data_IF_426042172354
#
_entry.id   IF_426042172354
#
_cell.length_a   1.000
_cell.length_b   1.000
_cell.length_c   1.000
_cell.angle_alpha   90.00
_cell.angle_beta   90.00
_cell.angle_gamma   90.00
#
_symmetry.space_group_name_H-M   'P 1'
#
loop_
_entity.id
_entity.type
_entity.pdbx_description
1 polymer ?
#
# COMPACT_ATOMS: atom_id res chain seq x y z
N UNK A 1 13.01 19.37 -8.28
CA UNK A 1 13.61 19.20 -9.40
C UNK A 1 14.93 20.00 -9.55
N UNK A 2 15.90 18.93 -10.52
CA UNK A 2 16.98 19.69 -10.55
C UNK A 2 17.15 20.93 -11.44
N UNK A 3 16.01 20.60 -12.64
CA UNK A 3 16.26 21.06 -13.98
C UNK A 3 14.96 21.49 -14.52
N UNK A 4 14.39 22.16 -15.18
CA UNK A 4 13.15 22.55 -15.67
C UNK A 4 13.30 21.50 -17.40
N UNK A 5 11.77 21.29 -17.18
CA UNK A 5 11.11 20.06 -18.62
C UNK A 5 9.98 20.76 -18.68
N UNK A 6 9.80 21.20 -20.04
CA UNK A 6 8.00 20.90 -20.35
C UNK A 6 7.60 19.93 -20.54
N UNK A 7 5.87 20.21 -20.08
CA UNK A 7 5.38 18.86 -20.83
C UNK A 7 5.41 17.60 -19.71
N UNK A 8 5.72 18.12 -18.07
CA UNK A 8 5.50 17.40 -17.35
C UNK A 8 4.53 17.33 -16.42
N UNK A 9 3.72 16.06 -16.11
CA UNK A 9 2.47 16.03 -15.37
C UNK A 9 2.49 16.58 -14.21
N UNK A 10 1.51 17.17 -13.43
CA UNK A 10 1.75 17.56 -12.51
C UNK A 10 1.65 16.49 -11.18
N UNK A 11 2.36 16.73 -9.98
CA UNK A 11 2.34 15.83 -8.69
C UNK A 11 1.92 16.34 -7.60
N UNK A 12 0.74 15.91 -7.08
CA UNK A 12 0.25 16.56 -5.66
C UNK A 12 1.92 16.75 -4.79
N UNK A 13 1.83 17.40 -4.06
CA UNK A 13 2.70 17.55 -2.43
C UNK A 13 2.12 17.17 -1.60
N UNK A 14 3.41 16.60 -0.78
CA UNK A 14 2.72 16.24 0.34
C UNK A 14 2.48 16.99 1.59
N UNK A 15 1.62 16.66 2.60
CA UNK A 15 1.20 15.63 2.68
C UNK A 15 -0.31 14.99 1.66
N UNK A 16 0.19 13.80 1.28
CA UNK A 16 -0.50 13.44 -0.33
C UNK A 16 -1.61 12.65 0.28
N UNK A 17 -3.25 12.97 -0.39
CA UNK A 17 -4.20 12.26 -0.04
C UNK A 17 -4.72 11.41 -1.20
N UNK A 18 -3.88 11.69 -2.68
CA UNK A 18 -3.95 11.01 -3.90
C UNK A 18 -2.98 10.97 -4.27
N UNK A 19 -2.10 10.34 -5.62
CA UNK A 19 -0.65 10.02 -6.01
C UNK A 19 0.39 9.32 -4.73
N UNK A 20 -0.07 8.31 -4.36
CA UNK A 20 0.56 7.77 -2.87
C UNK A 20 1.79 6.85 -3.53
N UNK A 21 2.56 7.30 -2.80
CA UNK A 21 3.76 5.72 -2.65
C UNK A 21 4.22 5.19 -1.16
N UNK A 22 3.51 4.14 -1.62
CA UNK A 22 3.22 2.98 -0.26
C UNK A 22 4.88 2.14 -0.31
N UNK A 23 5.76 2.15 -0.08
CA UNK A 23 7.11 1.55 0.32
C UNK A 23 6.33 0.30 1.31
N UNK A 24 6.92 -1.17 0.57
CA UNK A 24 7.47 -2.15 1.50
C UNK A 24 9.16 -2.10 1.94
N UNK A 25 9.13 -2.17 3.73
CA UNK A 25 10.13 -2.48 4.27
C UNK A 25 10.26 -3.94 4.63
N UNK A 26 11.34 -4.75 4.22
CA UNK A 26 11.37 -5.84 4.51
C UNK A 26 12.07 -6.60 5.24
N UNK A 27 12.94 -5.58 6.16
CA UNK A 27 13.91 -5.93 7.08
C UNK A 27 15.40 -4.70 6.50
N UNK A 28 14.87 -3.49 6.31
CA UNK A 28 16.08 -3.01 6.11
C UNK A 28 16.91 -2.65 7.43
N UNK A 29 18.15 -2.46 7.78
CA UNK A 29 19.02 -2.15 8.45
C UNK A 29 18.62 0.18 8.96
N UNK A 30 18.82 0.53 9.94
CA UNK A 30 18.91 1.95 10.66
C UNK A 30 19.68 2.36 9.43
N UNK A 31 20.67 2.59 9.06
CA UNK A 31 21.58 3.42 8.03
C UNK A 31 20.94 2.70 6.69
N UNK A 32 20.88 1.89 5.81
CA UNK A 32 19.75 1.49 5.22
C UNK A 32 18.34 2.38 5.04
N UNK A 33 17.77 2.31 6.12
CA UNK A 33 16.78 3.50 6.30
C UNK A 33 17.09 5.07 5.57
N UNK A 34 18.24 5.58 6.27
CA UNK A 34 18.45 6.64 6.34
C UNK A 34 18.80 6.92 5.18
N UNK A 35 20.15 6.27 4.52
CA UNK A 35 19.84 6.16 3.11
C UNK A 35 19.29 6.40 1.96
N UNK A 36 18.29 5.66 2.32
CA UNK A 36 16.53 5.53 1.34
C UNK A 36 16.11 6.59 1.73
N UNK A 37 15.78 7.43 2.91
CA UNK A 37 14.95 8.86 3.21
C UNK A 37 15.64 9.45 2.63
N UNK A 38 16.99 9.81 2.49
CA UNK A 38 17.87 10.83 1.79
C UNK A 38 17.30 10.94 0.64
N UNK A 39 17.22 10.09 -0.37
CA UNK A 39 16.92 9.92 -1.87
C UNK A 39 15.87 10.12 -2.18
N UNK A 40 15.18 9.02 -1.29
CA UNK A 40 13.36 9.17 -1.74
C UNK A 40 12.35 9.41 -1.10
N UNK A 41 12.90 10.16 -0.15
CA UNK A 41 11.61 9.99 1.43
C UNK A 41 10.90 11.34 0.89
N UNK A 42 11.35 12.51 -0.28
CA UNK A 42 10.19 13.02 -0.88
C UNK A 42 8.92 12.71 -1.81
N UNK A 43 9.14 11.31 -2.04
CA UNK A 43 8.54 10.50 -2.78
C UNK A 43 7.91 9.46 -2.23
N UNK A 44 8.10 9.34 -1.12
CA UNK A 44 7.48 8.13 -0.32
C UNK A 44 6.31 8.58 0.70
N UNK A 45 5.13 8.29 0.97
CA UNK A 45 4.37 8.79 1.77
C UNK A 45 3.73 7.71 2.46
N UNK A 46 4.10 6.82 2.59
CA UNK A 46 3.88 5.18 3.62
C UNK A 46 5.06 4.66 3.80
N UNK A 47 5.11 3.74 4.82
CA UNK A 47 6.08 2.32 4.79
C UNK A 47 4.98 1.57 5.28
N UNK A 48 5.08 0.37 4.96
CA UNK A 48 4.58 -1.11 5.36
C UNK A 48 5.87 -1.98 5.98
N UNK A 49 5.84 -2.16 7.38
CA UNK A 49 6.93 -2.78 7.53
C UNK A 49 6.18 -4.33 7.29
N UNK A 50 7.00 -5.10 6.28
CA UNK A 50 5.74 -6.28 5.51
C UNK A 50 5.63 -7.24 6.79
N UNK A 51 4.84 -7.65 6.12
CA UNK A 51 4.12 -9.04 7.23
C UNK A 51 4.03 -8.53 8.52
N UNK A 52 5.37 -9.71 9.23
CA UNK A 52 5.47 -9.39 10.25
C UNK A 52 6.79 -9.41 10.96
N UNK A 53 7.54 -8.60 10.03
CA UNK A 53 8.71 -8.44 9.92
C UNK A 53 9.25 -8.06 11.41
N UNK A 54 8.50 -6.80 12.02
CA UNK A 54 8.24 -6.37 12.60
C UNK A 54 8.34 -6.96 14.49
N UNK A 55 8.37 -8.33 14.35
CA UNK A 55 8.38 -9.07 15.52
C UNK A 55 9.92 -9.58 15.84
N UNK A 56 10.36 -9.68 14.64
CA UNK A 56 11.92 -10.05 14.47
C UNK A 56 12.84 -9.15 14.48
N UNK A 57 12.53 -7.68 13.97
CA UNK A 57 12.97 -6.23 13.86
C UNK A 57 14.46 -6.09 14.67
N UNK A 58 15.69 -5.97 15.03
CA UNK A 58 16.15 -5.73 16.19
C UNK A 58 16.11 -3.86 16.25
N UNK A 59 16.12 -3.46 17.19
CA UNK A 59 15.76 -1.76 17.47
C UNK A 59 14.78 -1.44 16.39
N UNK A 60 13.90 -1.98 16.80
CA UNK A 60 12.76 -1.23 15.96
C UNK A 60 12.66 0.20 16.34
N UNK A 61 12.34 0.60 18.19
CA UNK A 61 12.04 1.98 18.28
C UNK A 61 12.91 2.76 17.00
N UNK A 62 14.18 2.58 17.28
CA UNK A 62 15.17 3.06 16.69
C UNK A 62 14.63 3.61 15.17
N UNK A 63 14.17 2.43 14.54
CA UNK A 63 14.56 2.50 12.85
C UNK A 63 12.54 2.93 12.95
N UNK A 64 11.69 2.77 13.72
CA UNK A 64 10.46 3.37 13.96
C UNK A 64 10.65 5.21 14.01
N UNK A 65 11.47 5.57 14.98
CA UNK A 65 12.42 6.81 15.07
C UNK A 65 12.50 7.79 14.26
N UNK A 66 13.37 6.92 13.11
CA UNK A 66 14.18 7.92 11.70
C UNK A 66 12.98 7.56 11.08
N UNK A 67 11.74 6.95 10.49
CA UNK A 67 11.09 7.34 9.48
C UNK A 67 10.05 8.38 10.39
N UNK A 68 9.90 8.50 11.56
CA UNK A 68 8.92 9.66 12.33
C UNK A 68 9.48 10.77 12.20
N UNK A 69 11.17 10.81 12.06
CA UNK A 69 12.15 12.00 11.99
C UNK A 69 12.13 12.72 10.74
N UNK A 70 11.29 11.79 9.62
CA UNK A 70 11.39 12.22 8.10
C UNK A 70 10.02 12.51 7.93
N UNK A 71 8.85 12.44 9.08
CA UNK A 71 7.38 12.82 8.70
C UNK A 71 6.82 11.69 8.27
N UNK A 72 7.99 10.18 7.53
CA UNK A 72 6.75 9.34 6.57
C UNK A 72 6.10 8.21 7.91
N UNK A 73 4.69 8.52 7.52
CA UNK A 73 4.13 7.26 8.45
C UNK A 73 4.19 5.99 8.36
N UNK A 74 4.66 5.00 9.22
CA UNK A 74 4.87 3.75 8.98
C UNK A 74 3.64 2.98 9.82
N UNK A 75 3.18 1.37 8.94
CA UNK A 75 2.49 0.72 9.99
C UNK A 75 3.13 -0.49 10.13
N UNK A 76 2.25 -1.43 10.53
CA UNK A 76 2.68 -3.22 10.58
C UNK A 76 2.32 -3.85 9.16
N UNK A 77 2.66 -4.44 8.67
CA UNK A 77 1.46 -5.44 8.17
C UNK A 77 0.64 -6.21 8.61
N UNK A 78 -0.56 -6.20 7.78
CA UNK A 78 -1.98 -7.19 8.43
C UNK A 78 -1.67 -8.49 8.96
N UNK A 79 -1.03 -9.33 8.25
CA UNK A 79 -0.62 -10.50 8.67
C UNK A 79 -0.03 -10.30 10.10
N UNK A 80 0.68 -9.32 10.40
CA UNK A 80 0.63 -9.19 12.17
C UNK A 80 -0.68 -9.42 12.91
N UNK A 81 -1.26 -8.16 12.30
CA UNK A 81 -2.75 -8.42 12.98
C UNK A 81 -3.04 -9.26 13.12
N UNK A 82 -3.73 -10.52 11.65
CA UNK A 82 -3.77 -11.85 11.72
C UNK A 82 -3.14 -12.72 12.51
N UNK A 83 -1.75 -12.80 12.86
CA UNK A 83 -1.32 -12.99 13.35
C UNK A 83 -1.56 -13.39 15.60
N UNK A 84 -2.17 -12.22 15.40
CA UNK A 84 -2.78 -11.94 17.00
C UNK A 84 -4.38 -11.86 16.84
N UNK A 85 -5.05 -11.88 15.63
CA UNK A 85 -6.34 -12.97 15.74
C UNK A 85 -6.56 -13.82 16.00
N UNK A 86 -5.74 -14.39 15.39
CA UNK A 86 -5.98 -16.26 15.09
C UNK A 86 -5.53 -16.80 16.56
N UNK A 87 -4.45 -15.74 17.56
CA UNK A 87 -4.60 -16.08 18.76
C UNK A 87 -5.60 -15.39 20.16
N UNK A 88 -6.49 -15.16 19.40
CA UNK A 88 -7.79 -14.35 20.64
C UNK A 88 -6.54 -12.90 20.93
N UNK A 89 -5.79 -12.40 20.65
CA UNK A 89 -4.78 -11.45 21.08
C UNK A 89 -5.49 -10.45 20.41
N UNK A 90 -5.92 -9.96 19.92
CA UNK A 90 -6.41 -8.74 19.11
C UNK A 90 -6.20 -7.18 20.38
N UNK A 91 -6.67 -7.42 21.69
CA UNK A 91 -6.04 -6.18 22.83
C UNK A 91 -4.66 -6.37 22.68
N UNK A 92 -4.15 -7.30 22.89
CA UNK A 92 -2.48 -6.87 22.88
C UNK A 92 -1.72 -6.75 21.70
N UNK A 93 -2.45 -6.57 20.44
CA UNK A 93 -2.05 -5.76 19.02
C UNK A 93 -2.32 -4.69 19.31
N UNK A 94 -3.53 -4.14 19.85
CA UNK A 94 -3.74 -2.46 20.39
C UNK A 94 -2.57 -1.93 21.00
N UNK A 95 -2.64 -3.21 22.18
CA UNK A 95 -1.25 -2.32 23.19
C UNK A 95 -0.02 -2.26 22.84
N UNK A 96 0.48 -2.54 21.21
CA UNK A 96 1.40 -3.08 20.91
C UNK A 96 1.30 -1.87 20.15
N UNK A 97 0.23 -1.24 19.32
CA UNK A 97 0.51 -0.23 18.64
C UNK A 97 0.65 1.02 19.36
N UNK A 98 -0.28 0.95 20.84
CA UNK A 98 0.34 2.04 21.68
C UNK A 98 1.69 1.93 22.00
N UNK A 99 2.27 1.09 22.48
CA UNK A 99 3.56 0.85 22.81
C UNK A 99 4.91 1.25 21.79
N UNK A 100 4.55 1.21 20.86
CA UNK A 100 5.69 1.79 19.78
C UNK A 100 4.78 3.09 19.11
N UNK A 101 3.82 3.49 19.61
CA UNK A 101 3.17 5.33 19.05
C UNK A 101 3.02 5.12 17.95
N UNK A 102 2.20 3.84 17.35
CA UNK A 102 1.42 3.94 15.47
C UNK A 102 0.53 4.75 15.44
N UNK A 103 0.82 5.56 14.42
CA UNK A 103 -0.50 6.06 13.97
C UNK A 103 -1.54 5.39 13.02
N UNK A 104 -1.30 4.42 12.23
CA UNK A 104 -1.38 3.93 11.13
C UNK A 104 -1.52 1.83 11.49
N UNK A 105 -2.57 1.51 10.88
CA UNK A 105 -2.39 -0.05 11.10
C UNK A 105 -3.41 -0.49 10.21
N UNK A 106 -2.72 -1.86 9.24
CA UNK A 106 -3.44 -2.42 8.41
C UNK A 106 -4.28 -3.91 8.77
N UNK A 107 -5.16 -3.86 8.79
CA UNK A 107 -6.54 -5.44 8.95
C UNK A 107 -6.27 -6.27 7.64
N UNK A 108 -6.02 -7.08 7.77
CA UNK A 108 -6.12 -8.05 6.69
C UNK A 108 -6.57 -9.38 6.95
N UNK A 109 -7.11 -9.88 6.32
CA UNK A 109 -7.50 -11.58 6.37
C UNK A 109 -6.97 -12.83 5.58
N UNK A 110 -5.69 -12.83 4.88
CA UNK A 110 -5.02 -13.15 3.72
C UNK A 110 -4.72 -14.63 4.39
N UNK A 111 -4.26 -14.52 5.28
CA UNK A 111 -3.75 -16.11 6.29
C UNK A 111 -4.79 -16.85 7.17
N UNK A 112 -5.64 -15.74 7.09
CA UNK A 112 -6.89 -16.86 7.92
C UNK A 112 -8.19 -16.59 7.51
N UNK A 113 -9.08 -17.38 8.38
CA UNK A 113 -10.16 -17.29 7.67
C UNK A 113 -11.25 -16.05 8.74
N UNK A 114 -11.84 -15.05 8.12
CA UNK A 114 -12.23 -14.52 8.92
C UNK A 114 -13.57 -13.95 8.13
N UNK A 115 -14.34 -13.86 8.75
CA UNK A 115 -15.71 -12.98 8.21
C UNK A 115 -16.21 -11.65 8.08
N UNK A 116 -16.39 -11.00 6.69
CA UNK A 116 -15.89 -9.70 6.55
C UNK A 116 -16.88 -9.11 7.33
N UNK A 117 -17.73 -9.24 8.11
CA UNK A 117 -18.21 -8.11 9.14
C UNK A 117 -17.78 -8.38 10.52
N UNK A 118 -17.07 -9.85 10.66
CA UNK A 118 -15.75 -9.72 12.16
C UNK A 118 -14.77 -8.56 11.57
N UNK A 119 -13.86 -8.67 10.35
CA UNK A 119 -12.81 -7.72 9.67
C UNK A 119 -14.08 -6.42 9.81
N UNK A 120 -14.70 -5.76 9.71
CA UNK A 120 -15.56 -4.62 9.49
C UNK A 120 -15.37 -4.12 10.94
N UNK A 121 -16.21 -5.10 11.97
CA UNK A 121 -15.82 -5.05 13.61
C UNK A 121 -14.89 -4.49 14.27
N UNK A 122 -13.82 -5.06 13.41
CA UNK A 122 -12.23 -4.54 13.63
C UNK A 122 -11.92 -3.40 13.06
N UNK A 123 -11.99 -3.21 11.86
CA UNK A 123 -12.12 -2.00 11.09
C UNK A 123 -12.77 -0.69 11.94
N UNK A 124 -13.70 -1.05 12.24
CA UNK A 124 -14.47 0.03 13.25
C UNK A 124 -14.03 0.27 14.45
N UNK A 125 -13.86 -0.60 15.71
CA UNK A 125 -12.82 -0.85 16.69
C UNK A 125 -11.17 0.07 16.42
N UNK A 126 -10.74 -0.08 15.64
CA UNK A 126 -9.05 0.22 15.51
C UNK A 126 -9.16 1.51 14.68
N UNK A 127 -10.25 2.03 13.93
CA UNK A 127 -10.31 3.44 13.34
C UNK A 127 -10.45 4.05 14.03
N UNK A 128 -11.03 3.66 15.58
CA UNK A 128 -10.97 4.82 16.74
C UNK A 128 -9.87 5.36 17.83
N UNK A 129 -8.83 4.72 17.46
CA UNK A 129 -7.49 4.55 17.93
C UNK A 129 -6.14 5.02 16.63
N UNK A 130 -6.67 4.73 15.51
CA UNK A 130 -5.13 4.86 14.40
C UNK A 130 -6.14 4.87 13.05
N UNK A 131 -5.08 5.58 12.13
CA UNK A 131 -5.87 5.40 10.86
C UNK A 131 -5.92 4.16 9.84
N UNK A 132 -6.84 3.48 9.92
CA UNK A 132 -6.81 2.08 9.32
C UNK A 132 -6.49 1.89 8.00
N UNK A 133 -5.57 0.95 7.54
CA UNK A 133 -5.48 0.84 6.12
C UNK A 133 -6.38 -0.79 6.46
N UNK A 134 -7.28 -1.46 5.29
CA UNK A 134 -7.60 -2.46 5.16
C UNK A 134 -7.29 -3.03 3.57
N UNK A 135 -6.99 -4.66 3.32
CA UNK A 135 -6.38 -5.23 2.58
C UNK A 135 -7.78 -6.18 1.70
N UNK A 136 -8.11 -5.92 0.87
CA UNK A 136 -8.88 -6.95 0.54
C UNK A 136 -8.46 -7.70 -0.82
N UNK A 137 -8.59 -9.17 -0.80
CA UNK A 137 -8.04 -9.75 -1.83
C UNK A 137 -8.18 -11.24 -1.43
N UNK A 138 -7.00 -12.50 -1.90
CA UNK A 138 -6.55 -13.69 -1.62
C UNK A 138 -5.19 -13.89 -1.91
N UNK A 139 -4.22 -14.44 -0.85
CA UNK A 139 -2.69 -15.20 -0.89
C UNK A 139 -3.02 -16.37 -1.70
N UNK A 140 -4.20 -17.00 -1.72
CA UNK A 140 -4.18 -18.14 -2.54
C UNK A 140 -4.43 -18.04 -3.90
N UNK A 141 -3.20 -18.32 -4.95
CA UNK A 141 -3.52 -18.16 -6.46
C UNK A 141 -5.05 -18.98 -7.18
N UNK A 142 -4.95 -20.06 -5.99
CA UNK A 142 -6.34 -21.09 -6.88
C UNK A 142 -7.88 -20.23 -6.43
N UNK A 143 -7.68 -19.34 -5.23
CA UNK A 143 -9.63 -18.24 -4.85
C UNK A 143 -9.11 -17.18 -5.95
N UNK A 144 -9.65 -17.29 -6.80
CA UNK A 144 -10.51 -16.48 -7.58
C UNK A 144 -11.53 -15.62 -7.30
N UNK A 145 -11.47 -14.47 -6.61
CA UNK A 145 -12.94 -13.91 -6.18
C UNK A 145 -13.22 -12.98 -7.39
N UNK A 146 -14.40 -12.94 -7.43
CA UNK A 146 -14.97 -12.32 -8.76
C UNK A 146 -15.15 -11.03 -8.07
N UNK A 147 -15.17 -9.98 -9.76
CA UNK A 147 -15.16 -8.52 -9.23
C UNK A 147 -16.22 -7.69 -8.14
N UNK A 148 -18.09 -8.11 -8.28
CA UNK A 148 -18.93 -7.94 -6.97
C UNK A 148 -18.20 -7.93 -6.06
N UNK A 149 -17.88 -8.94 -5.65
CA UNK A 149 -17.45 -9.41 -4.65
C UNK A 149 -16.28 -8.33 -4.23
N UNK A 150 -15.53 -8.19 -4.70
CA UNK A 150 -14.28 -7.59 -4.42
C UNK A 150 -14.94 -5.90 -4.15
N UNK A 151 -15.90 -5.45 -4.72
CA UNK A 151 -16.78 -4.22 -4.79
C UNK A 151 -17.35 -4.21 -3.08
N UNK A 152 -18.17 -5.44 -3.22
CA UNK A 152 -18.98 -5.00 -1.93
C UNK A 152 -17.55 -5.54 -0.91
N UNK A 153 -17.00 -5.96 -0.96
CA UNK A 153 -15.73 -6.24 0.71
C UNK A 153 -15.09 -4.37 0.58
N UNK A 154 -14.73 -4.05 -0.41
CA UNK A 154 -14.31 -2.74 -0.55
C UNK A 154 -15.07 -1.82 0.09
N UNK A 155 -16.41 -1.66 -0.48
CA UNK A 155 -17.30 -0.71 0.04
C UNK A 155 -17.75 -0.75 2.03
N UNK A 156 -17.91 -2.14 2.31
CA UNK A 156 -17.76 -2.30 3.96
C UNK A 156 -16.77 -2.20 4.38
N UNK A 157 -15.42 -2.17 4.26
CA UNK A 157 -14.18 -2.09 4.50
C UNK A 157 -14.46 -0.40 4.62
N UNK A 158 -14.16 0.40 3.54
CA UNK A 158 -14.64 1.48 3.83
C UNK A 158 -15.74 2.40 4.76
N UNK A 159 -16.91 1.84 4.32
CA UNK A 159 -18.21 2.18 5.62
C UNK A 159 -17.90 1.89 7.00
N UNK A 160 -17.24 1.22 6.87
CA UNK A 160 -16.87 0.31 8.77
C UNK A 160 -15.55 1.42 9.15
N UNK A 161 -14.79 2.20 8.23
CA UNK A 161 -14.02 3.80 8.91
C UNK A 161 -12.60 3.17 8.23
N UNK A 162 -12.11 2.43 6.94
CA UNK A 162 -11.14 1.96 6.66
C UNK A 162 -11.03 3.70 5.82
N UNK A 163 -9.68 4.19 6.17
CA UNK A 163 -8.96 5.24 5.05
C UNK A 163 -8.61 5.25 3.82
N UNK A 164 -8.26 3.94 3.43
CA UNK A 164 -7.97 3.67 2.16
C UNK A 164 -8.14 1.93 2.63
N UNK A 165 -8.70 1.30 1.22
CA UNK A 165 -8.59 -0.09 0.50
C UNK A 165 -7.93 -0.44 -0.26
N UNK A 166 -6.40 -1.88 0.31
CA UNK A 166 -5.79 -1.90 -0.48
C UNK A 166 -6.16 -2.86 -1.29
N UNK A 167 -6.06 -2.93 -2.86
CA UNK A 167 -6.04 -4.73 -3.27
C UNK A 167 -5.07 -5.11 -3.51
N UNK A 168 -4.94 -6.37 -3.34
CA UNK A 168 -3.78 -7.59 -2.86
C UNK A 168 -3.17 -8.10 -4.23
N UNK A 169 -2.07 -8.12 -4.17
CA UNK A 169 -1.18 -8.18 -4.87
C UNK A 169 0.04 -9.57 -4.09
N UNK A 170 0.17 -9.35 -2.97
CA UNK A 170 1.36 -9.63 -2.31
C UNK A 170 2.32 -9.20 -2.63
N UNK A 171 4.03 -9.48 -2.05
CA UNK A 171 5.25 -8.69 -2.65
C UNK A 171 5.70 -9.45 -4.08
N UNK A 172 4.82 -10.37 -4.49
CA UNK A 172 5.38 -11.05 -5.51
C UNK A 172 4.91 -10.35 -7.21
N UNK A 173 3.41 -10.11 -6.74
CA UNK A 173 2.56 -9.27 -7.58
C UNK A 173 2.16 -10.10 -8.53
N UNK A 174 1.96 -11.65 -7.67
CA UNK A 174 0.86 -12.69 -8.90
C UNK A 174 0.02 -13.29 -8.42
N UNK A 175 -0.45 -12.42 -6.86
CA UNK A 175 -1.95 -13.25 -7.05
C UNK A 175 -2.93 -11.63 -7.41
N UNK A 176 -4.60 -12.55 -6.89
CA UNK A 176 -5.40 -10.94 -6.05
C UNK A 176 -5.85 -9.95 -7.45
N UNK A 177 -5.29 -9.04 -8.03
CA UNK A 177 -5.14 -8.52 -8.78
C UNK A 177 -4.35 -8.39 -10.05
N UNK A 178 -3.55 -9.85 -9.66
CA UNK A 178 -2.55 -10.52 -11.18
C UNK A 178 -2.93 -11.55 -11.39
N UNK A 179 -2.40 -12.69 -12.26
CA UNK A 179 -2.53 -13.28 -12.39
C UNK A 179 -1.23 -14.14 -12.41
N UNK A 180 -1.10 -15.23 -11.87
CA UNK A 180 0.35 -16.00 -12.02
C UNK A 180 1.20 -15.58 -12.41
N UNK A 181 1.27 -15.55 -14.13
CA UNK A 181 1.67 -14.43 -14.85
C UNK A 181 2.53 -13.07 -15.02
N UNK A 182 2.46 -12.44 -13.36
CA UNK A 182 1.82 -11.23 -13.28
C UNK A 182 1.23 -10.04 -14.33
N UNK A 183 0.43 -10.62 -15.38
CA UNK A 183 -0.79 -9.55 -15.93
C UNK A 183 -1.39 -9.27 -14.86
N UNK A 184 -1.78 -7.95 -15.30
CA UNK A 184 -2.99 -7.77 -14.71
C UNK A 184 -4.32 -8.06 -15.15
N UNK A 185 -5.13 -8.67 -14.34
CA UNK A 185 -6.71 -8.45 -14.39
C UNK A 185 -7.73 -7.15 -14.53
N UNK A 186 -7.32 -6.69 -15.98
CA UNK A 186 -7.69 -5.39 -16.42
C UNK A 186 -9.62 -5.35 -16.19
N UNK A 187 -10.21 -6.44 -16.20
CA UNK A 187 -11.25 -5.88 -16.21
C UNK A 187 -12.12 -6.16 -14.65
N UNK A 188 -11.29 -6.82 -13.99
CA UNK A 188 -10.98 -6.25 -12.18
C UNK A 188 -11.26 -5.00 -11.62
N UNK A 189 -10.06 -4.74 -12.27
CA UNK A 189 -9.65 -3.44 -11.69
C UNK A 189 -10.39 -2.10 -12.49
N UNK A 190 -10.92 -2.11 -14.04
CA UNK A 190 -11.88 -1.33 -14.56
C UNK A 190 -13.11 -1.48 -13.47
N UNK A 191 -13.89 -2.45 -13.96
CA UNK A 191 -15.07 -2.87 -12.91
C UNK A 191 -15.26 -1.92 -11.38
N UNK A 192 -13.75 -2.46 -10.88
CA UNK A 192 -13.80 -1.83 -9.08
C UNK A 192 -13.34 -0.27 -9.82
N UNK A 193 -13.49 0.54 -10.54
CA UNK A 193 -13.08 2.04 -10.67
C UNK A 193 -14.08 2.62 -10.64
N UNK A 194 -15.67 1.69 -11.61
CA UNK A 194 -16.22 2.15 -11.40
C UNK A 194 -17.41 2.48 -10.80
N UNK A 195 -17.11 1.61 -9.56
CA UNK A 195 -18.05 1.74 -8.21
C UNK A 195 -17.16 2.02 -6.72
N UNK A 196 -15.57 2.20 -6.69
CA UNK A 196 -14.97 2.87 -5.47
C UNK A 196 -14.18 3.98 -6.09
N UNK A 197 -14.23 4.95 -5.34
CA UNK A 197 -13.09 6.33 -5.81
C UNK A 197 -11.95 5.81 -5.66
N UNK A 198 -10.89 5.93 -6.78
CA UNK A 198 -9.74 5.60 -6.78
C UNK A 198 -8.95 6.38 -5.77
N UNK A 199 -9.30 7.51 -5.46
CA UNK A 199 -8.88 8.03 -4.18
C UNK A 199 -8.49 7.26 -2.84
N UNK A 200 -9.32 6.12 -3.04
CA UNK A 200 -9.86 5.86 -1.45
C UNK A 200 -9.08 4.58 -1.64
N UNK A 201 -8.41 3.90 -3.04
CA UNK A 201 -7.61 3.12 -3.04
C UNK A 201 -6.19 3.05 -3.00
N UNK A 202 -5.02 1.93 -2.70
CA UNK A 202 -3.99 1.99 -2.95
C UNK A 202 -3.52 0.12 -3.85
N UNK A 203 -3.26 0.49 -4.97
CA UNK A 203 -2.95 -0.52 -5.46
C UNK A 203 -1.77 -1.48 -5.34
N UNK A 204 -1.24 -2.48 -4.92
CA UNK A 204 -0.10 -3.40 -4.77
C UNK A 204 0.57 -3.71 -6.40
N UNK A 205 1.40 -2.77 -6.63
CA UNK A 205 1.92 -2.64 -7.85
C UNK A 205 3.38 -3.19 -7.57
N UNK A 206 4.08 -4.00 -7.15
CA UNK A 206 5.70 -4.26 -6.52
C UNK A 206 6.50 -4.46 -7.95
N UNK A 207 5.90 -4.97 -9.12
CA UNK A 207 6.78 -5.00 -10.17
C UNK A 207 6.70 -3.90 -11.04
N UNK A 208 7.67 -2.96 -12.08
CA UNK A 208 7.96 -2.41 -13.14
C UNK A 208 6.36 -2.26 -14.03
N UNK A 209 6.19 -2.96 -14.41
CA UNK A 209 5.06 -3.45 -15.58
C UNK A 209 3.76 -3.08 -14.59
N UNK A 210 3.28 -3.48 -13.31
CA UNK A 210 2.08 -3.28 -12.85
C UNK A 210 2.25 -1.75 -12.69
N UNK A 211 3.53 -0.94 -12.40
CA UNK A 211 3.72 0.38 -11.62
C UNK A 211 3.26 1.41 -13.02
N UNK A 212 3.50 0.69 -14.73
CA UNK A 212 3.75 1.34 -15.32
C UNK A 212 1.84 1.42 -16.63
N UNK A 213 1.61 0.38 -16.00
CA UNK A 213 0.28 -0.39 -16.18
C UNK A 213 -0.93 0.27 -15.48
N UNK A 214 -0.99 0.80 -14.22
CA UNK A 214 -1.38 1.59 -13.14
C UNK A 214 -0.99 3.21 -13.60
N UNK A 215 -0.19 3.65 -14.01
CA UNK A 215 0.27 4.80 -14.16
C UNK A 215 -0.60 5.29 -15.58
N UNK A 216 -0.81 4.60 -16.64
CA UNK A 216 -1.00 4.46 -18.19
C UNK A 216 -2.85 4.91 -17.93
N UNK A 217 -3.26 3.49 -17.17
CA UNK A 217 -4.72 3.56 -16.89
C UNK A 217 -5.28 4.68 -16.03
N UNK A 218 -4.80 5.43 -14.42
CA UNK A 218 -5.49 6.24 -13.73
C UNK A 218 -4.40 7.50 -13.79
N UNK A 219 -3.35 7.39 -14.13
CA UNK A 219 -2.64 8.45 -13.84
C UNK A 219 -1.79 8.95 -13.13
N UNK A 220 -0.62 9.79 -13.52
CA UNK A 220 0.47 10.33 -12.54
C UNK A 220 0.32 10.39 -10.95
N UNK A 221 -0.64 10.66 -10.62
CA UNK A 221 -1.21 10.60 -9.61
C UNK A 221 -2.21 9.55 -9.12
N UNK A 222 -2.05 8.53 -9.20
CA UNK A 222 -2.44 7.12 -9.01
C UNK A 222 -1.75 6.67 -8.03
N UNK A 223 -2.72 5.87 -6.60
CA UNK A 223 -1.95 5.53 -5.62
C UNK A 223 -1.20 3.75 -5.46
N UNK A 224 -0.40 3.57 -5.19
CA UNK A 224 0.08 2.50 -5.56
C UNK A 224 1.59 1.99 -4.07
N UNK A 225 0.75 0.63 -3.93
CA UNK A 225 2.27 0.18 -2.95
C UNK A 225 3.19 -1.03 -3.03
N UNK A 226 3.51 -1.50 -2.17
CA UNK A 226 4.32 -2.65 -2.34
C UNK A 226 5.30 -2.26 -2.94
N UNK A 227 5.93 -1.07 -2.77
CA UNK A 227 6.67 -0.15 -3.71
C UNK A 227 8.19 -1.03 -3.27
N UNK A 228 9.22 -1.55 -3.92
CA UNK A 228 10.62 -1.74 -3.39
C UNK A 228 11.16 -0.58 -2.85
N UNK A 229 12.16 -0.23 -1.95
CA UNK A 229 13.08 1.22 -1.47
C UNK A 229 14.03 1.68 -2.53
N UNK A 230 14.25 0.52 -3.07
CA UNK A 230 15.29 1.15 -4.43
C UNK A 230 14.07 1.36 -5.63
N UNK A 231 12.91 0.95 -5.74
CA UNK A 231 12.58 1.68 -6.98
C UNK A 231 11.71 3.10 -7.00
N UNK A 232 11.66 3.60 -5.69
CA UNK A 232 10.73 4.54 -5.94
C UNK A 232 11.05 5.95 -6.78
N UNK A 233 12.66 6.24 -6.59
CA UNK A 233 12.71 6.93 -7.94
C UNK A 233 12.61 6.24 -9.54
N UNK A 234 12.48 5.41 -9.76
CA UNK A 234 12.29 4.67 -10.92
C UNK A 234 11.08 4.79 -10.72
N UNK A 235 9.68 4.85 -10.00
CA UNK A 235 8.31 4.91 -10.42
C UNK A 235 8.11 6.26 -10.15
N UNK A 236 9.05 7.30 -9.70
CA UNK A 236 8.24 8.87 -9.70
C UNK A 236 8.63 8.95 -11.37
N UNK A 237 9.73 8.43 -12.15
CA UNK A 237 10.16 8.91 -13.09
C UNK A 237 9.22 8.16 -14.50
N UNK A 238 8.31 6.97 -13.77
CA UNK A 238 7.39 6.70 -14.59
C UNK A 238 6.44 7.17 -14.36
N UNK A 239 5.75 8.08 -13.39
CA UNK A 239 4.43 9.20 -13.17
C UNK A 239 4.94 10.76 -13.89
N UNK A 240 6.29 10.93 -14.09
CA UNK A 240 6.33 12.02 -14.51
C UNK A 240 6.92 11.79 -16.48
N UNK A 241 6.71 10.61 -17.13
CA UNK A 241 6.87 10.54 -18.50
C UNK A 241 8.68 10.19 -18.83
N UNK A 242 9.22 10.20 -17.58
CA UNK A 242 10.72 10.30 -17.97
C UNK A 242 11.53 8.80 -17.67
N UNK A 243 10.55 8.13 -18.11
CA UNK A 243 11.05 6.74 -18.79
C UNK A 243 10.45 6.32 -20.15
N UNK A 244 11.35 5.12 -20.64
CA UNK A 244 11.14 4.85 -21.62
C UNK A 244 9.33 3.94 -22.23
N UNK A 245 9.03 3.21 -20.51
CA UNK A 245 8.14 2.97 -21.14
C UNK A 245 6.29 4.26 -20.74
N UNK A 246 6.84 5.43 -20.16
CA UNK A 246 5.76 6.10 -20.37
C UNK A 246 6.19 7.56 -21.08
N UNK A 247 7.06 7.47 -21.77
CA UNK A 247 7.32 8.41 -22.62
C UNK A 247 6.93 9.09 -23.31
N UNK A 248 6.49 8.95 -24.22
CA UNK A 248 5.22 9.64 -25.00
C UNK A 248 3.83 10.11 -24.69
N UNK A 249 3.75 9.38 -22.75
CA UNK A 249 1.75 9.18 -22.34
C UNK A 249 1.70 10.30 -22.28
N UNK A 250 2.42 10.84 -21.84
CA UNK A 250 2.08 12.75 -21.04
C UNK A 250 2.07 14.07 -21.74
N UNK A 251 2.78 13.57 -23.05
CA UNK A 251 3.17 14.51 -24.41
C UNK A 251 1.94 14.86 -25.52
N UNK A 252 1.59 16.18 -25.31
CA UNK A 252 0.58 16.62 -26.77
C UNK A 252 1.40 16.50 -27.63
N UNK A 253 1.03 15.77 -28.51
CA UNK A 253 1.47 15.60 -30.06
C UNK A 253 1.14 16.99 -30.83
#
# INVERSE_FOLDING_TARGET
MNYNLSQIPERFEKPRQKGLTMVMDKGLSLRQVEDFLEVAGSYTDLVKLGWATSYVTPNLKEKLAIYKSAGIPVYFGGTLFEAFYIRGQVDEYRRVLDQYGMEYAEISDGSVEMNSDVKCEFIHQLSKQVTVLSEVGSKDEAKIIPPYKWIKLMRMELEAGAWKVIGEAREGGNVGLFRSSGEVRQGLVEEILTEIPEESIIWEAPQKSQQVWFVKLVGANVNVGNIAPNEVISLETIRLGLRGDTFDHFLTK
#
